data_IF_982210449557
#
_entry.id   IF_982210449557
#
_cell.length_a   1.000
_cell.length_b   1.000
_cell.length_c   1.000
_cell.angle_alpha   90.00
_cell.angle_beta   90.00
_cell.angle_gamma   90.00
#
_symmetry.space_group_name_H-M   'P 1'
#
loop_
_entity.id
_entity.type
_entity.pdbx_description
1 polymer ?
#
# COMPACT_ATOMS: atom_id res chain seq x y z
N UNK A 1 -1.43 -0.63 6.80
CA UNK A 1 0.19 -1.84 6.08
C UNK A 1 0.78 -1.21 6.19
N UNK A 2 1.99 -0.75 6.95
CA UNK A 2 3.19 -0.08 6.52
C UNK A 2 3.96 -1.13 5.78
N UNK A 3 4.64 -0.84 4.27
CA UNK A 3 5.50 -1.67 3.86
C UNK A 3 7.34 -1.11 4.20
N UNK A 4 8.16 -1.89 3.91
CA UNK A 4 9.30 -1.59 3.74
C UNK A 4 10.14 -2.14 2.29
N UNK A 5 10.67 -1.16 2.02
CA UNK A 5 11.73 -1.75 0.31
C UNK A 5 12.35 -3.22 0.93
N UNK A 6 11.89 -4.03 -0.18
CA UNK A 6 12.78 -5.47 -0.62
C UNK A 6 13.73 -5.18 -1.58
N UNK A 7 14.92 -5.33 -1.29
CA UNK A 7 15.91 -5.98 -2.01
C UNK A 7 16.10 -6.46 -3.17
N UNK A 8 14.95 -7.45 -3.46
CA UNK A 8 14.88 -7.75 -4.52
C UNK A 8 14.00 -6.92 -5.42
N UNK A 9 13.42 -6.00 -5.27
CA UNK A 9 12.53 -5.43 -5.54
C UNK A 9 13.34 -3.51 -6.19
N UNK A 10 12.84 -3.46 -7.54
CA UNK A 10 13.17 -2.00 -7.88
C UNK A 10 12.42 -1.05 -7.52
N UNK A 11 12.25 -0.13 -6.48
CA UNK A 11 11.81 0.64 -5.96
C UNK A 11 11.34 2.04 -7.40
N UNK A 12 11.97 2.03 -8.47
CA UNK A 12 11.99 3.09 -8.98
C UNK A 12 12.32 4.56 -8.28
N UNK A 13 13.24 4.67 -7.17
CA UNK A 13 13.19 6.05 -6.57
C UNK A 13 12.15 6.14 -5.61
N UNK A 14 11.55 5.17 -5.61
CA UNK A 14 9.85 5.63 -4.50
C UNK A 14 10.24 4.83 -3.52
N UNK A 15 9.14 5.22 -2.27
CA UNK A 15 9.30 4.71 -1.38
C UNK A 15 8.52 5.08 -0.22
N UNK A 16 8.46 4.18 1.05
CA UNK A 16 7.49 4.91 2.07
C UNK A 16 6.05 4.44 1.72
N UNK A 17 5.89 3.56 1.52
CA UNK A 17 4.52 3.38 0.82
C UNK A 17 3.60 2.14 2.29
N UNK A 18 2.23 3.00 2.18
CA UNK A 18 1.41 2.08 2.69
C UNK A 18 0.26 1.24 2.03
N UNK A 19 -0.42 0.64 2.44
CA UNK A 19 -1.65 0.23 1.88
C UNK A 19 -2.95 0.59 3.33
N UNK A 20 -3.43 1.89 3.19
CA UNK A 20 -4.57 2.01 3.78
C UNK A 20 -5.70 2.54 3.62
N UNK A 21 -6.34 2.98 4.40
CA UNK A 21 -7.74 3.42 3.94
C UNK A 21 -7.68 4.79 3.75
N UNK A 22 -9.30 5.74 2.94
CA UNK A 22 -9.26 6.85 2.57
C UNK A 22 -9.55 7.83 3.86
N UNK A 23 -9.49 8.73 3.73
CA UNK A 23 -9.54 10.16 5.07
C UNK A 23 -11.25 10.31 4.66
N UNK A 24 -11.71 10.06 6.54
CA UNK A 24 -13.13 10.16 6.57
C UNK A 24 -13.25 12.01 6.67
N UNK A 25 -12.21 12.72 6.84
CA UNK A 25 -12.38 13.86 6.71
C UNK A 25 -12.66 14.31 5.28
N UNK A 26 -11.24 14.21 4.50
CA UNK A 26 -11.26 14.91 3.04
C UNK A 26 -11.70 13.18 1.95
N UNK A 27 -12.82 12.92 1.76
CA UNK A 27 -12.73 11.41 1.23
C UNK A 27 -12.13 11.88 -0.38
N UNK A 28 -11.16 10.83 -0.62
CA UNK A 28 -10.43 10.75 -2.03
C UNK A 28 -8.67 11.76 -2.25
N UNK A 29 -9.01 12.52 -0.68
CA UNK A 29 -7.69 13.19 -0.84
C UNK A 29 -6.37 12.52 -0.28
N UNK A 30 -6.67 11.13 0.26
CA UNK A 30 -5.74 10.62 1.43
C UNK A 30 -4.02 10.09 0.52
N UNK A 31 -4.40 10.05 -0.59
CA UNK A 31 -2.98 8.97 -1.63
C UNK A 31 -2.26 10.21 -1.79
N UNK A 32 -0.74 10.18 -1.23
CA UNK A 32 0.16 10.50 -1.57
C UNK A 32 1.24 9.58 -2.28
N UNK A 33 0.66 9.10 -2.82
CA UNK A 33 1.07 7.43 -3.98
C UNK A 33 0.84 6.53 -3.56
N UNK A 34 -0.24 6.08 -1.96
CA UNK A 34 -0.11 4.97 -1.39
C UNK A 34 -0.91 4.54 -2.23
N UNK A 35 -1.25 2.73 -1.51
CA UNK A 35 -2.28 2.24 -1.93
C UNK A 35 -3.67 2.45 -1.18
N UNK A 36 -4.63 2.99 -1.41
CA UNK A 36 -5.65 3.27 -1.13
C UNK A 36 -6.73 2.18 -1.12
N UNK A 37 -6.95 1.35 -0.17
CA UNK A 37 -7.91 0.47 0.01
C UNK A 37 -9.07 0.42 1.36
N UNK A 38 -10.56 -0.21 0.94
CA UNK A 38 -11.42 -0.34 1.99
C UNK A 38 -10.76 -1.12 3.32
N UNK A 39 -11.46 -1.08 4.46
CA UNK A 39 -11.16 -1.98 5.54
C UNK A 39 -11.36 -3.46 5.22
N UNK A 40 -12.19 -3.98 4.62
CA UNK A 40 -12.78 -5.47 4.15
C UNK A 40 -11.74 -5.69 3.26
N UNK A 41 -11.14 -5.24 2.42
CA UNK A 41 -10.39 -5.39 1.41
C UNK A 41 -8.60 -5.64 2.09
N UNK A 42 -8.56 -4.86 2.52
CA UNK A 42 -7.14 -5.01 3.37
C UNK A 42 -7.21 -5.90 4.70
N UNK A 43 -8.40 -6.38 5.14
CA UNK A 43 -7.84 -7.88 6.03
C UNK A 43 -7.57 -9.00 4.64
N UNK A 44 -8.50 -8.76 3.70
CA UNK A 44 -8.41 -9.99 2.49
C UNK A 44 -7.09 -10.13 2.05
N UNK A 45 -6.31 -8.89 1.93
CA UNK A 45 -4.44 -9.06 1.83
C UNK A 45 -3.78 -9.35 2.67
N UNK A 46 -4.26 -9.36 3.80
CA UNK A 46 -3.64 -9.64 4.74
C UNK A 46 -4.26 -11.30 5.23
N UNK A 47 -4.84 -11.13 5.61
CA UNK A 47 -5.08 -13.08 4.90
C UNK A 47 -4.78 -13.84 3.85
N UNK A 48 -4.64 -13.27 2.72
CA UNK A 48 -4.36 -14.28 1.81
C UNK A 48 -3.12 -14.78 1.85
N UNK A 49 -1.89 -14.29 2.86
CA UNK A 49 -0.76 -14.70 3.44
C UNK A 49 0.44 -14.03 2.17
N UNK A 50 0.36 -13.10 1.29
CA UNK A 50 0.95 -12.23 0.35
C UNK A 50 1.52 -10.88 0.88
N UNK A 51 3.01 -11.46 1.26
CA UNK A 51 3.27 -9.95 2.01
C UNK A 51 4.72 -9.46 1.08
N UNK A 52 4.66 -9.75 -0.53
CA UNK A 52 5.45 -8.57 -0.70
C UNK A 52 4.60 -8.08 -2.23
N UNK A 53 5.10 -6.88 -2.28
CA UNK A 53 4.79 -5.47 -3.13
C UNK A 53 5.99 -5.67 -4.22
N UNK A 54 5.41 -5.81 -5.39
CA UNK A 54 6.32 -5.39 -6.89
C UNK A 54 6.08 -4.27 -7.16
N UNK A 55 7.27 -3.39 -7.48
CA UNK A 55 6.97 -2.21 -8.08
C UNK A 55 7.08 -2.58 -9.61
N UNK A 56 6.75 -1.71 -10.56
CA UNK A 56 6.63 -2.71 -12.23
C UNK A 56 6.84 -0.44 -12.74
N UNK A 57 7.42 -0.57 -13.99
CA UNK A 57 7.59 0.50 -14.60
C UNK A 57 5.84 0.69 -15.41
#
# INVERSE_FOLDING_TARGET
MRLTPAASNIMYGRSGFLIHGDSTAHPGEASNGCIIMPLNVRHSVWSSGDRNLEVIE
#
